data_IF_013835754874
#
_entry.id   IF_013835754874
#
_cell.length_a   1.000
_cell.length_b   1.000
_cell.length_c   1.000
_cell.angle_alpha   90.00
_cell.angle_beta   90.00
_cell.angle_gamma   90.00
#
_symmetry.space_group_name_H-M   'P 1'
#
loop_
_entity.id
_entity.type
_entity.pdbx_description
1 polymer ?
#
# COMPACT_ATOMS: atom_id res chain seq x y z
N UNK A 1 7.81 -2.53 -3.37
CA UNK A 1 7.43 -2.07 -4.26
C UNK A 1 7.28 -2.85 -5.65
N UNK A 2 5.75 -3.06 -6.36
CA UNK A 2 6.18 -3.92 -7.65
C UNK A 2 6.10 -2.43 -8.71
N UNK A 3 7.19 -2.64 -9.45
CA UNK A 3 6.64 -1.34 -11.03
C UNK A 3 5.92 -2.41 -12.03
N UNK A 4 5.08 -1.67 -12.91
CA UNK A 4 4.15 -1.66 -13.68
C UNK A 4 5.33 -1.94 -15.11
N UNK A 5 4.43 -2.71 -16.10
CA UNK A 5 5.32 -2.85 -17.16
C UNK A 5 5.56 -1.54 -18.02
N UNK A 6 6.76 -1.01 -18.15
CA UNK A 6 6.98 0.29 -18.49
C UNK A 6 6.94 1.60 -17.47
N UNK A 7 7.17 0.82 -16.37
CA UNK A 7 6.76 1.91 -15.03
C UNK A 7 8.12 2.19 -14.50
N UNK A 8 8.81 3.46 -14.04
CA UNK A 8 10.17 3.88 -13.67
C UNK A 8 10.28 4.35 -12.50
N UNK A 9 10.55 4.26 -11.60
CA UNK A 9 10.91 5.00 -10.42
C UNK A 9 11.97 6.54 -10.32
N UNK A 10 10.86 7.24 -10.18
CA UNK A 10 11.55 8.90 -10.23
C UNK A 10 12.03 9.03 -8.68
N UNK A 11 11.26 9.44 -7.66
CA UNK A 11 11.70 9.50 -6.26
C UNK A 11 11.32 8.38 -5.63
N UNK A 12 12.06 8.34 -3.95
CA UNK A 12 11.68 7.59 -3.18
C UNK A 12 12.16 8.52 -1.85
N UNK A 13 11.44 8.43 -0.63
CA UNK A 13 11.75 8.99 0.85
C UNK A 13 10.90 8.46 2.16
N UNK A 14 11.34 8.57 3.12
CA UNK A 14 10.56 7.86 4.37
C UNK A 14 9.51 9.38 4.00
N UNK A 15 8.55 8.67 4.98
CA UNK A 15 7.23 9.42 5.20
C UNK A 15 6.47 9.01 6.10
N UNK A 16 5.52 10.23 6.76
CA UNK A 16 4.60 9.85 8.11
C UNK A 16 3.26 10.00 6.98
N UNK A 17 1.98 9.07 6.99
CA UNK A 17 0.70 9.21 6.64
C UNK A 17 -0.16 9.50 7.63
N UNK A 18 -0.34 10.37 7.78
CA UNK A 18 -1.65 11.33 8.60
C UNK A 18 -2.76 11.46 8.46
N UNK A 19 -3.87 11.24 9.16
CA UNK A 19 -5.31 11.94 8.61
C UNK A 19 -6.14 11.93 7.44
N UNK A 20 -5.27 9.99 7.20
CA UNK A 20 -6.04 9.39 5.66
C UNK A 20 -6.28 8.05 5.89
N UNK A 21 -7.58 7.40 5.61
CA UNK A 21 -8.28 6.10 5.72
C UNK A 21 -8.24 5.68 7.85
N UNK A 22 -8.53 4.36 7.25
CA UNK A 22 -8.39 3.82 9.33
C UNK A 22 -7.33 4.28 10.16
N UNK A 23 -7.10 4.56 11.07
CA UNK A 23 -5.90 4.64 12.17
C UNK A 23 -5.13 3.64 11.85
N UNK A 24 -5.55 2.73 11.56
CA UNK A 24 -4.06 1.43 11.26
C UNK A 24 -2.89 1.29 10.10
N UNK A 25 -3.72 2.40 9.06
CA UNK A 25 -2.75 2.65 7.88
C UNK A 25 -2.47 4.47 8.29
N UNK A 26 -2.08 4.93 9.48
CA UNK A 26 -1.94 6.22 9.79
C UNK A 26 -0.15 6.03 10.30
N UNK A 27 0.84 6.21 9.35
CA UNK A 27 2.07 5.87 10.20
C UNK A 27 3.45 6.15 9.34
N UNK A 28 4.55 5.89 9.66
CA UNK A 28 5.80 5.86 8.89
C UNK A 28 5.69 4.33 7.95
N UNK A 29 6.42 5.32 7.00
CA UNK A 29 6.84 4.15 5.29
C UNK A 29 7.51 4.95 4.87
N UNK A 30 7.14 4.24 3.49
CA UNK A 30 8.07 4.65 2.33
C UNK A 30 7.02 5.61 0.93
N UNK A 31 7.24 6.99 0.72
CA UNK A 31 6.62 7.76 -0.71
C UNK A 31 7.21 7.26 -1.98
N UNK A 32 6.79 6.75 -2.85
CA UNK A 32 7.02 6.62 -3.94
C UNK A 32 6.88 7.18 -4.95
N UNK A 33 7.25 8.13 -6.01
CA UNK A 33 6.99 8.46 -7.28
C UNK A 33 7.44 7.77 -7.99
N UNK A 34 6.20 7.29 -8.86
CA UNK A 34 7.14 6.44 -10.64
C UNK A 34 6.36 7.71 -11.56
N UNK A 35 6.62 7.15 -12.97
CA UNK A 35 6.32 7.68 -14.00
C UNK A 35 4.98 7.44 -14.25
N UNK A 36 4.05 6.74 -13.42
CA UNK A 36 2.91 6.26 -13.71
C UNK A 36 1.82 6.53 -12.23
N UNK A 37 2.32 6.83 -11.13
CA UNK A 37 1.89 6.76 -10.11
C UNK A 37 2.58 7.29 -8.76
N UNK A 38 1.56 7.74 -7.59
CA UNK A 38 2.27 7.86 -6.13
C UNK A 38 1.97 6.93 -5.48
N UNK A 39 2.66 6.07 -4.81
CA UNK A 39 2.29 5.07 -3.61
C UNK A 39 2.99 5.53 -2.22
N UNK A 40 2.16 4.56 -1.43
CA UNK A 40 3.00 4.67 -0.30
C UNK A 40 2.36 3.26 0.62
N UNK A 41 3.94 2.60 0.83
CA UNK A 41 4.03 1.52 1.57
C UNK A 41 4.53 1.80 3.04
N UNK A 42 3.63 0.85 3.76
CA UNK A 42 4.06 0.70 5.56
C UNK A 42 4.44 -0.21 5.76
N UNK A 43 5.11 -0.95 6.68
CA UNK A 43 5.95 -2.09 7.27
C UNK A 43 4.56 -2.03 8.64
N UNK A 44 3.86 -3.24 8.42
CA UNK A 44 2.95 -3.55 9.46
C UNK A 44 3.51 -4.63 10.19
N UNK A 45 3.48 -4.23 11.30
CA UNK A 45 4.57 -5.67 12.20
C UNK A 45 3.01 -6.45 12.63
N UNK A 46 2.98 -7.69 11.73
CA UNK A 46 1.86 -8.80 12.30
C UNK A 46 2.40 -8.97 13.93
N UNK A 47 2.16 -8.61 14.84
CA UNK A 47 2.55 -8.75 16.24
C UNK A 47 0.88 -9.05 17.05
N UNK A 48 0.64 -10.76 16.86
CA UNK A 48 0.41 -10.56 18.31
C UNK A 48 0.23 -12.69 18.51
N UNK A 49 1.80 -12.98 18.20
CA UNK A 49 1.80 -14.15 19.03
C UNK A 49 2.71 -13.86 19.88
N UNK A 50 3.00 -13.96 20.98
CA UNK A 50 4.30 -13.68 22.04
C UNK A 50 5.32 -15.33 21.38
N UNK A 51 6.52 -15.16 20.58
CA UNK A 51 7.57 -15.96 20.88
C UNK A 51 7.48 -16.43 19.22
N UNK A 52 7.07 -16.18 18.73
CA UNK A 52 7.44 -17.07 17.42
C UNK A 52 7.49 -15.83 15.87
N UNK A 53 8.37 -15.00 15.18
CA UNK A 53 8.76 -15.05 13.99
C UNK A 53 7.95 -13.79 14.04
N UNK A 54 8.22 -12.75 13.84
CA UNK A 54 7.98 -11.51 13.74
C UNK A 54 7.96 -11.03 11.92
N UNK A 55 7.27 -11.38 11.12
CA UNK A 55 7.36 -11.37 10.09
C UNK A 55 6.84 -9.78 9.78
N UNK A 56 7.85 -8.47 9.33
CA UNK A 56 7.10 -7.66 8.50
C UNK A 56 6.68 -7.69 7.64
N UNK A 57 5.55 -7.50 7.44
CA UNK A 57 4.81 -7.34 6.18
C UNK A 57 4.50 -6.04 5.36
N UNK A 58 4.55 -5.47 3.96
CA UNK A 58 4.94 -4.62 3.52
C UNK A 58 3.36 -4.31 3.18
N UNK A 59 2.40 -3.32 3.57
CA UNK A 59 1.40 -2.94 2.73
C UNK A 59 1.52 -1.82 2.34
N UNK A 60 0.66 -1.71 0.79
CA UNK A 60 0.69 -0.60 0.26
C UNK A 60 -0.87 -0.16 0.49
N UNK A 61 -0.50 0.85 1.19
CA UNK A 61 -1.66 1.84 1.70
C UNK A 61 -2.11 2.68 1.01
N UNK A 62 -1.44 3.19 0.07
CA UNK A 62 -1.72 4.40 -1.13
C UNK A 62 -1.27 3.60 -2.41
N UNK A 63 -1.84 3.68 -3.49
CA UNK A 63 -1.44 3.94 -4.78
C UNK A 63 -2.82 4.67 -5.69
N UNK A 64 -1.93 5.74 -6.22
CA UNK A 64 -2.70 6.76 -7.58
C UNK A 64 -2.30 7.03 -8.30
N UNK A 65 -2.78 6.82 -9.45
CA UNK A 65 -2.28 7.63 -10.58
C UNK A 65 -2.51 8.95 -11.12
N UNK A 66 -1.29 8.77 -11.59
CA UNK A 66 -1.04 10.27 -11.54
C UNK A 66 -2.03 11.16 -12.64
N UNK A 67 -2.80 10.73 -13.26
CA UNK A 67 -3.91 11.40 -13.90
C UNK A 67 -5.34 11.17 -12.68
N UNK A 68 -5.68 11.00 -11.44
CA UNK A 68 -6.40 10.56 -10.85
C UNK A 68 -6.00 11.68 -9.65
N UNK A 69 -4.76 12.38 -9.62
CA UNK A 69 -4.46 13.02 -8.81
C UNK A 69 -4.46 14.83 -9.06
N UNK A 70 -5.75 15.15 -8.31
CA UNK A 70 -5.83 16.61 -8.91
C UNK A 70 -5.46 17.72 -8.06
N UNK A 71 -4.79 17.59 -7.08
CA UNK A 71 -4.08 18.61 -6.93
C UNK A 71 -2.83 18.41 -5.45
N UNK A 72 -1.36 18.69 -5.85
CA UNK A 72 -0.53 18.72 -4.95
C UNK A 72 -0.11 20.22 -4.39
N UNK A 73 -0.38 20.45 -2.82
CA UNK A 73 0.25 21.38 -2.28
C UNK A 73 1.15 21.32 -1.04
N UNK A 74 2.03 22.06 -1.05
CA UNK A 74 2.50 22.54 0.39
C UNK A 74 1.38 22.90 1.72
N UNK A 75 1.80 22.04 2.65
CA UNK A 75 0.88 22.47 4.18
C UNK A 75 1.49 22.44 5.50
N UNK A 76 1.41 24.06 6.24
CA UNK A 76 1.84 23.95 7.34
C UNK A 76 1.16 23.18 8.23
N UNK A 77 2.15 22.48 8.90
CA UNK A 77 1.66 21.62 9.70
C UNK A 77 1.32 21.86 11.39
N UNK A 78 0.80 21.81 11.95
CA UNK A 78 0.11 22.76 13.76
C UNK A 78 1.62 22.75 14.24
N UNK A 79 2.84 22.09 14.30
CA UNK A 79 4.05 22.43 14.84
C UNK A 79 4.75 23.48 13.58
N UNK A 80 4.37 24.19 12.70
CA UNK A 80 5.13 25.21 11.72
C UNK A 80 5.82 23.59 10.50
N UNK A 81 5.80 22.69 10.56
CA UNK A 81 6.67 21.52 9.40
C UNK A 81 5.76 21.57 8.24
N UNK A 82 6.41 21.88 7.40
CA UNK A 82 5.80 21.90 5.96
C UNK A 82 5.56 20.49 5.73
N UNK A 83 3.97 20.19 5.14
CA UNK A 83 3.67 18.46 4.76
C UNK A 83 3.67 18.79 3.36
N UNK A 84 3.20 17.41 2.82
CA UNK A 84 3.02 17.29 1.63
C UNK A 84 1.43 16.78 1.31
N UNK A 85 0.39 17.50 0.79
CA UNK A 85 -0.75 17.12 0.73
C UNK A 85 -0.98 16.96 -0.87
N UNK A 86 -1.29 15.62 -0.63
CA UNK A 86 -1.88 15.30 -2.03
C UNK A 86 -4.01 15.19 -2.17
N UNK A 87 -4.23 16.10 -3.09
CA UNK A 87 -5.90 16.06 -3.49
C UNK A 87 -6.14 15.22 -4.15
N UNK A 88 -7.11 14.29 -3.62
CA UNK A 88 -7.50 12.63 -4.39
C UNK A 88 -9.29 13.00 -4.02
N UNK A 89 -9.85 12.43 -5.25
CA UNK A 89 -11.31 12.16 -5.34
C UNK A 89 -11.71 12.11 -4.05
N UNK A 90 -11.10 10.67 -3.27
CA UNK A 90 -11.72 10.08 -2.04
C UNK A 90 -10.84 10.38 -0.94
N UNK A 91 -10.30 11.65 -0.93
CA UNK A 91 -9.80 12.31 0.46
C UNK A 91 -8.54 13.06 0.13
N UNK A 92 -7.84 13.58 1.12
CA UNK A 92 -7.13 14.61 1.15
C UNK A 92 -5.76 13.97 1.91
N UNK A 93 -5.21 12.68 1.69
CA UNK A 93 -3.72 12.31 2.72
C UNK A 93 -2.52 13.47 2.80
N UNK A 94 -2.29 13.51 3.51
CA UNK A 94 -1.03 14.28 4.15
C UNK A 94 -0.09 13.85 4.81
N UNK A 95 1.23 13.78 3.97
CA UNK A 95 2.53 13.36 4.53
C UNK A 95 3.23 14.45 4.81
N UNK A 96 4.05 14.30 6.18
CA UNK A 96 5.69 14.79 6.70
C UNK A 96 6.68 13.76 5.93
N UNK A 97 7.09 14.62 4.93
CA UNK A 97 7.93 14.35 3.87
C UNK A 97 9.28 15.15 4.46
N UNK A 98 10.69 14.80 3.89
CA UNK A 98 11.45 15.36 3.81
C UNK A 98 11.61 16.07 2.19
N UNK A 99 11.35 17.85 2.57
CA UNK A 99 11.38 18.37 1.44
C UNK A 99 10.29 18.30 0.21
N UNK A 100 8.81 18.58 0.66
CA UNK A 100 7.62 18.75 0.43
C UNK A 100 7.84 19.31 -0.77
N UNK A 101 8.38 20.74 -1.00
CA UNK A 101 8.19 21.76 -2.41
C UNK A 101 9.38 20.80 -3.30
N UNK A 102 10.23 20.14 -3.07
CA UNK A 102 10.52 19.03 -4.17
C UNK A 102 9.83 18.11 -4.78
N UNK A 103 9.55 17.36 -3.48
CA UNK A 103 8.03 16.43 -4.31
C UNK A 103 7.31 17.23 -4.84
N UNK A 104 6.54 18.15 -4.82
CA UNK A 104 5.40 18.52 -5.45
C UNK A 104 5.82 19.78 -6.58
N UNK A 105 7.24 19.96 -6.83
CA UNK A 105 8.19 19.99 -7.89
C UNK A 105 8.05 18.53 -9.27
N UNK A 106 8.73 17.87 -8.45
CA UNK A 106 8.54 16.54 -8.60
C UNK A 106 7.54 15.42 -9.12
N UNK A 107 6.38 15.63 -8.88
CA UNK A 107 4.73 14.81 -9.20
C UNK A 107 4.84 15.89 -10.47
N UNK A 108 4.38 17.31 -10.11
CA UNK A 108 4.07 18.01 -11.33
C UNK A 108 5.01 17.93 -12.57
N UNK A 109 6.28 17.52 -12.09
CA UNK A 109 7.24 17.46 -13.81
C UNK A 109 6.33 15.59 -14.53
N UNK A 110 6.45 14.40 -13.52
CA UNK A 110 6.10 13.43 -14.15
C UNK A 110 4.54 13.66 -14.21
N UNK A 111 3.24 14.35 -13.86
CA UNK A 111 2.40 14.58 -14.30
C UNK A 111 2.47 14.99 -16.12
N UNK A 112 3.20 15.92 -16.45
CA UNK A 112 3.22 16.60 -18.21
C UNK A 112 4.15 16.01 -18.31
N UNK A 113 5.00 15.07 -17.99
CA UNK A 113 5.88 13.99 -19.04
C UNK A 113 5.32 12.54 -19.55
N UNK A 114 4.21 12.22 -18.69
CA UNK A 114 2.64 11.02 -18.83
C UNK A 114 1.90 11.40 -20.11
N UNK A 115 2.21 11.11 -21.08
CA UNK A 115 1.51 11.22 -22.66
C UNK A 115 0.12 9.93 -21.96
N UNK A 116 -1.01 10.13 -21.86
CA UNK A 116 -1.89 9.54 -21.50
C UNK A 116 -2.36 8.87 -22.32
N UNK A 117 -2.22 7.55 -22.31
CA UNK A 117 -3.14 6.37 -22.59
C UNK A 117 -3.94 6.01 -21.74
N UNK A 118 -4.30 6.61 -20.87
CA UNK A 118 -4.53 5.67 -19.42
C UNK A 118 -6.42 5.96 -20.29
N UNK A 119 -6.77 4.98 -21.31
CA UNK A 119 -8.35 4.02 -21.31
C UNK A 119 -8.16 3.82 -19.86
N UNK A 120 -9.37 4.11 -19.09
CA UNK A 120 -10.12 3.64 -17.98
C UNK A 120 -10.43 2.39 -17.91
N UNK A 121 -9.14 1.60 -17.47
CA UNK A 121 -9.67 -0.22 -17.29
C UNK A 121 -10.24 -0.08 -16.09
N UNK A 122 -11.37 -0.67 -16.10
CA UNK A 122 -12.19 -0.84 -14.54
C UNK A 122 -11.47 -1.15 -13.73
N UNK A 123 -11.53 -0.44 -12.61
CA UNK A 123 -11.25 -0.49 -11.11
C UNK A 123 -10.80 -2.33 -10.81
N UNK A 124 -9.92 -2.74 -11.47
CA UNK A 124 -10.01 -4.33 -10.83
C UNK A 124 -9.79 -4.45 -9.52
N UNK A 125 -10.81 -4.85 -8.60
CA UNK A 125 -10.82 -4.90 -7.87
C UNK A 125 -10.56 -6.06 -7.52
N UNK A 126 -9.05 -5.88 -6.83
CA UNK A 126 -8.06 -6.78 -5.82
C UNK A 126 -9.01 -7.80 -5.51
N UNK A 127 -9.50 -8.74 -5.87
CA UNK A 127 -10.32 -10.02 -5.55
C UNK A 127 -9.05 -10.64 -4.65
N UNK A 128 -8.55 -10.42 -3.00
CA UNK A 128 -7.28 -11.00 -3.03
C UNK A 128 -8.15 -12.74 -2.69
N UNK A 129 -7.43 -13.12 -3.86
CA UNK A 129 -7.83 -14.36 -3.54
C UNK A 129 -6.83 -15.27 -2.53
N UNK A 130 -7.60 -15.54 -1.49
CA UNK A 130 -6.72 -16.08 -0.51
C UNK A 130 -6.49 -17.66 -1.08
N UNK A 131 -5.77 -17.90 -0.68
CA UNK A 131 -4.76 -19.20 -1.62
C UNK A 131 -5.20 -19.79 -0.38
N UNK A 132 -6.08 -20.99 -0.17
CA UNK A 132 -7.00 -22.04 0.72
C UNK A 132 -5.25 -23.23 0.60
N UNK A 133 -4.88 -23.37 1.31
CA UNK A 133 -3.56 -24.23 1.42
C UNK A 133 -4.53 -25.26 1.84
N UNK A 134 -4.41 -26.28 1.18
CA UNK A 134 -5.12 -27.54 1.35
C UNK A 134 -3.58 -28.94 1.86
N UNK A 135 -4.05 -29.19 3.40
CA UNK A 135 -3.27 -30.27 3.87
C UNK A 135 -3.78 -31.70 4.30
N UNK A 136 -3.42 -32.26 3.66
CA UNK A 136 -3.35 -33.85 3.59
C UNK A 136 -3.38 -34.58 5.04
N UNK A 137 -4.50 -34.72 5.88
CA UNK A 137 -4.32 -35.25 6.84
C UNK A 137 -3.59 -36.53 7.32
N UNK A 138 -2.77 -36.77 7.87
CA UNK A 138 -1.96 -37.90 8.21
C UNK A 138 -2.66 -39.51 8.78
N UNK A 139 -3.92 -39.01 8.92
CA UNK A 139 -4.62 -40.21 9.68
C UNK A 139 -5.53 -40.83 8.89
N UNK A 140 -6.39 -39.90 7.98
CA UNK A 140 -7.08 -40.66 6.71
C UNK A 140 -6.86 -40.24 5.12
N UNK A 141 -5.86 -39.31 5.38
CA UNK A 141 -5.40 -38.79 3.80
C UNK A 141 -6.57 -37.81 3.06
N UNK A 142 -7.25 -37.13 4.22
CA UNK A 142 -8.29 -36.64 3.53
C UNK A 142 -7.86 -35.01 3.53
N UNK A 143 -8.08 -34.36 2.60
CA UNK A 143 -7.81 -32.68 2.78
C UNK A 143 -8.74 -31.81 3.10
N UNK A 144 -7.94 -31.57 4.20
CA UNK A 144 -8.55 -30.29 4.80
C UNK A 144 -8.06 -28.81 4.66
N UNK A 145 -8.63 -27.78 5.40
CA UNK A 145 -7.68 -26.65 5.69
C UNK A 145 -7.11 -26.15 6.52
N UNK A 146 -5.85 -25.80 6.16
CA UNK A 146 -5.09 -25.30 7.49
C UNK A 146 -5.45 -24.89 8.38
N UNK A 147 -6.58 -23.60 7.92
CA UNK A 147 -7.51 -22.36 9.00
C UNK A 147 -8.48 -23.09 9.89
N UNK A 148 -8.98 -24.77 9.32
CA UNK A 148 -9.67 -25.03 10.30
C UNK A 148 -9.07 -26.47 11.36
N UNK A 149 -7.67 -26.07 11.24
CA UNK A 149 -7.12 -27.11 12.53
C UNK A 149 -7.39 -28.57 12.56
N UNK A 150 -8.59 -28.94 11.95
CA UNK A 150 -9.06 -30.29 11.91
C UNK A 150 -9.47 -30.74 10.79
N UNK A 151 -9.29 -31.63 10.65
CA UNK A 151 -9.57 -32.64 9.23
C UNK A 151 -11.43 -33.09 9.20
N UNK A 152 -11.88 -32.27 7.97
CA UNK A 152 -13.37 -32.43 8.35
C UNK A 152 -13.53 -34.01 7.40
N UNK A 153 -13.16 -34.97 7.18
CA UNK A 153 -13.27 -36.12 7.12
C UNK A 153 -13.30 -37.30 8.26
N UNK A 154 -12.39 -36.93 9.07
CA UNK A 154 -11.89 -37.84 10.44
C UNK A 154 -11.60 -37.19 11.71
N UNK A 155 -12.29 -35.91 11.69
CA UNK A 155 -11.92 -34.75 12.86
C UNK A 155 -10.39 -35.20 13.30
N UNK A 156 -9.77 -35.59 13.01
CA UNK A 156 -7.76 -35.50 13.59
C UNK A 156 -7.43 -34.08 13.46
N UNK A 157 -6.13 -33.34 14.23
CA UNK A 157 -5.71 -32.13 13.95
C UNK A 157 -4.97 -32.84 12.74
N UNK A 158 -4.96 -31.30 12.46
CA UNK A 158 -4.03 -30.98 10.63
C UNK A 158 -2.91 -30.87 11.04
#
# INVERSE_FOLDING_TARGET
MLLHQGESKLRSSYAVLEGYGPSAYQGPGVLYLTTQRVLFEMSVSSGLVRGLVSGKETVTVLDVPLPHLRNVSVRKGRLGRARLQLELTAGRPSFDVLDPEAWTAAIAIAKRGTPSPYVALPVATHTIERQVVKIRCRYCGGLGNEVDGRCPTCGAAL
#
